data_IF_998655244202
#
_entry.id   IF_998655244202
#
_cell.length_a   1.000
_cell.length_b   1.000
_cell.length_c   1.000
_cell.angle_alpha   90.00
_cell.angle_beta   90.00
_cell.angle_gamma   90.00
#
_symmetry.space_group_name_H-M   'P 1'
#
loop_
_entity.id
_entity.type
_entity.pdbx_description
1 polymer ?
#
# COMPACT_ATOMS: atom_id res chain seq x y z
N UNK A 1 -16.28 31.92 -10.49
CA UNK A 1 -16.94 30.57 -10.07
C UNK A 1 -16.03 29.57 -9.33
N UNK A 2 -14.86 29.64 -9.18
CA UNK A 2 -13.95 29.38 -8.37
C UNK A 2 -14.35 29.82 -7.31
N UNK A 3 -14.14 31.13 -6.79
CA UNK A 3 -14.26 31.74 -5.69
C UNK A 3 -15.97 31.33 -5.19
N UNK A 4 -16.93 30.57 -5.73
CA UNK A 4 -17.82 30.39 -5.10
C UNK A 4 -18.26 29.08 -4.97
N UNK A 5 -17.17 28.20 -5.77
CA UNK A 5 -17.24 26.90 -5.51
C UNK A 5 -15.92 26.41 -4.48
N UNK A 6 -15.24 26.86 -4.23
CA UNK A 6 -14.23 26.53 -3.66
C UNK A 6 -13.59 27.35 -2.39
N UNK A 7 -14.18 28.79 -2.40
CA UNK A 7 -14.35 30.15 -1.26
C UNK A 7 -12.87 30.30 -0.81
N UNK A 8 -11.80 30.82 -2.38
CA UNK A 8 -10.64 30.64 -2.24
C UNK A 8 -10.12 32.14 -1.21
N UNK A 9 -10.82 32.67 -1.25
CA UNK A 9 -10.74 34.58 -0.12
C UNK A 9 -11.02 33.88 1.36
N UNK A 10 -11.80 33.13 1.65
CA UNK A 10 -12.33 32.68 2.82
C UNK A 10 -11.22 31.68 3.20
N UNK A 11 -10.59 31.07 2.46
CA UNK A 11 -9.71 29.96 2.45
C UNK A 11 -7.94 30.77 2.77
N UNK A 12 -7.96 32.03 2.74
CA UNK A 12 -6.96 32.66 2.13
C UNK A 12 -5.65 32.17 1.42
N UNK A 13 -5.92 31.84 0.42
CA UNK A 13 -5.71 30.65 -0.68
C UNK A 13 -5.35 31.93 -2.24
N UNK A 14 -4.68 31.49 -2.94
CA UNK A 14 -4.29 31.94 -4.43
C UNK A 14 -4.29 30.71 -5.43
N UNK A 15 -5.04 30.54 -6.69
CA UNK A 15 -5.02 30.17 -7.58
C UNK A 15 -3.76 29.40 -8.15
N UNK A 16 -2.99 30.08 -7.87
CA UNK A 16 -1.26 29.66 -8.22
C UNK A 16 -0.89 28.71 -7.19
N UNK A 17 -1.37 29.78 -5.68
CA UNK A 17 -0.97 28.36 -4.66
C UNK A 17 -1.58 27.50 -4.60
N UNK A 18 -2.74 26.67 -4.97
CA UNK A 18 -3.72 25.56 -5.21
C UNK A 18 -3.06 24.62 -6.28
N UNK A 19 -2.57 25.50 -7.27
CA UNK A 19 -2.35 24.82 -8.43
C UNK A 19 -1.03 23.76 -8.09
N UNK A 20 0.12 24.92 -7.10
CA UNK A 20 1.51 24.51 -6.69
C UNK A 20 1.42 22.91 -6.29
N UNK A 21 0.52 23.40 -4.90
CA UNK A 21 -0.12 22.55 -3.57
C UNK A 21 -0.59 21.04 -4.03
N UNK A 22 -1.16 21.09 -4.99
CA UNK A 22 -1.70 20.05 -6.10
C UNK A 22 -0.98 19.06 -6.82
N UNK A 23 0.04 19.84 -7.67
CA UNK A 23 1.04 19.37 -8.30
C UNK A 23 2.29 18.67 -7.20
N UNK A 24 2.85 19.19 -6.22
CA UNK A 24 3.29 19.18 -5.01
C UNK A 24 2.57 17.52 -4.35
N UNK A 25 1.04 17.70 -4.07
CA UNK A 25 0.28 16.80 -3.58
C UNK A 25 0.45 15.27 -4.65
N UNK A 26 -0.02 15.56 -6.11
CA UNK A 26 0.28 14.90 -7.08
C UNK A 26 1.84 13.86 -6.85
N UNK A 27 2.56 14.56 -7.05
CA UNK A 27 4.23 14.23 -7.15
C UNK A 27 4.02 13.09 -6.07
N UNK A 28 3.80 13.48 -4.49
CA UNK A 28 4.44 13.11 -3.38
C UNK A 28 3.57 11.79 -3.00
N UNK A 29 2.58 11.82 -3.98
CA UNK A 29 1.48 10.09 -4.29
C UNK A 29 2.07 9.71 -5.47
N UNK A 30 2.16 9.90 -6.21
CA UNK A 30 2.72 9.24 -7.70
C UNK A 30 3.78 7.67 -7.41
N UNK A 31 4.23 7.86 -6.83
CA UNK A 31 5.00 6.09 -6.72
C UNK A 31 3.99 4.94 -6.45
N UNK A 32 2.79 5.98 -5.81
CA UNK A 32 1.64 4.27 -5.61
C UNK A 32 0.91 3.89 -7.46
N UNK A 33 1.23 4.93 -8.57
CA UNK A 33 1.43 4.06 -10.09
C UNK A 33 2.27 3.05 -10.49
N UNK A 34 3.46 3.08 -9.57
CA UNK A 34 4.56 2.30 -9.60
C UNK A 34 4.31 1.17 -8.94
N UNK A 35 3.90 1.27 -7.84
CA UNK A 35 3.91 0.65 -6.33
C UNK A 35 2.50 -0.50 -6.43
N UNK A 36 1.59 -0.28 -6.80
CA UNK A 36 0.40 -1.04 -7.08
C UNK A 36 0.65 -1.90 -8.40
N UNK A 37 0.85 -1.68 -9.34
CA UNK A 37 1.22 -2.69 -9.98
C UNK A 37 2.14 -3.64 -10.02
N UNK A 38 3.27 -2.98 -9.37
CA UNK A 38 4.77 -4.20 -9.47
C UNK A 38 4.06 -5.34 -7.91
N UNK A 39 3.29 -4.92 -7.09
CA UNK A 39 2.34 -5.52 -5.76
C UNK A 39 1.58 -6.93 -6.47
N UNK A 40 -0.07 -5.90 -7.23
CA UNK A 40 -0.62 -6.65 -7.78
C UNK A 40 -0.05 -7.83 -8.70
N UNK A 41 0.63 -7.46 -9.72
CA UNK A 41 1.18 -8.40 -10.42
C UNK A 41 1.90 -9.38 -10.08
N UNK A 42 2.45 -9.51 -8.83
CA UNK A 42 3.02 -10.64 -7.97
C UNK A 42 1.64 -11.63 -7.92
N UNK A 43 0.47 -11.27 -7.67
CA UNK A 43 -0.57 -11.63 -7.21
C UNK A 43 -0.96 -12.61 -8.79
N UNK A 44 -0.59 -12.38 -10.16
CA UNK A 44 -1.46 -12.44 -11.13
C UNK A 44 -1.93 -11.53 -12.23
N UNK A 45 -1.73 -10.58 -11.98
CA UNK A 45 -2.77 -9.22 -12.43
C UNK A 45 -1.79 -8.78 -13.47
N UNK A 46 -2.63 -8.22 -14.61
CA UNK A 46 -1.64 -7.56 -15.70
C UNK A 46 -1.58 -6.54 -15.19
N UNK A 47 0.27 -5.82 -15.45
CA UNK A 47 0.53 -4.81 -14.81
C UNK A 47 0.16 -3.51 -15.87
N UNK A 48 -0.11 -3.09 -16.67
CA UNK A 48 -0.45 -2.02 -17.65
C UNK A 48 -2.02 -1.93 -17.07
N UNK A 49 -2.87 -2.96 -17.03
CA UNK A 49 -4.31 -3.16 -16.29
C UNK A 49 -4.16 -2.37 -15.15
N UNK A 50 -3.21 -2.44 -14.32
CA UNK A 50 -3.62 -2.28 -12.73
C UNK A 50 -3.04 -0.69 -12.85
N UNK A 51 -1.91 -0.72 -13.92
CA UNK A 51 -1.83 0.83 -13.70
C UNK A 51 -2.98 2.09 -14.07
N UNK A 52 -3.58 1.64 -15.48
CA UNK A 52 -4.25 2.54 -15.97
C UNK A 52 -5.72 2.56 -14.60
N UNK A 53 -6.02 1.52 -14.18
CA UNK A 53 -6.93 0.75 -13.21
C UNK A 53 -7.12 1.85 -12.00
N UNK A 54 -5.71 1.71 -11.70
CA UNK A 54 -5.16 2.78 -10.37
C UNK A 54 -5.32 4.30 -10.68
N UNK A 55 -4.06 4.51 -12.02
CA UNK A 55 -4.66 5.98 -12.47
C UNK A 55 -5.96 6.70 -12.53
N UNK A 56 -6.78 5.66 -13.20
CA UNK A 56 -8.09 6.31 -13.38
C UNK A 56 -9.00 6.18 -12.18
N UNK A 57 -8.95 5.21 -11.62
CA UNK A 57 -10.03 4.72 -10.09
C UNK A 57 -9.31 6.17 -9.03
N UNK A 58 -8.53 6.46 -9.03
CA UNK A 58 -7.44 7.48 -8.01
C UNK A 58 -7.76 8.90 -8.50
N UNK A 59 -7.48 8.80 -9.66
CA UNK A 59 -8.00 10.20 -10.45
C UNK A 59 -9.50 10.98 -10.30
N UNK A 60 -10.52 10.15 -10.87
CA UNK A 60 -11.17 9.78 -10.56
C UNK A 60 -12.29 10.04 -9.28
N UNK A 61 -11.27 9.60 -8.21
CA UNK A 61 -12.16 9.81 -7.01
C UNK A 61 -11.48 11.07 -6.40
N UNK A 62 -10.74 11.53 -6.79
CA UNK A 62 -9.70 13.00 -5.88
C UNK A 62 -10.43 13.61 -6.89
N UNK A 63 -10.52 14.07 -7.69
CA UNK A 63 -11.26 14.61 -8.66
C UNK A 63 -12.37 15.50 -7.96
N UNK A 64 -13.51 13.79 -7.97
CA UNK A 64 -14.55 14.09 -7.18
C UNK A 64 -14.46 14.41 -5.67
N UNK A 65 -13.83 14.47 -4.98
CA UNK A 65 -13.53 14.84 -3.75
C UNK A 65 -12.71 16.63 -3.82
N UNK A 66 -12.65 16.85 -4.77
CA UNK A 66 -12.14 18.50 -4.94
C UNK A 66 -13.47 18.77 -5.69
N UNK A 67 -14.17 18.44 -6.68
CA UNK A 67 -15.06 19.51 -7.09
C UNK A 67 -16.63 18.86 -6.50
N UNK A 68 -17.27 17.91 -6.15
CA UNK A 68 -18.43 17.49 -5.41
C UNK A 68 -18.55 17.89 -3.77
N UNK A 69 -17.37 17.54 -3.16
CA UNK A 69 -17.27 17.21 -1.71
C UNK A 69 -16.42 18.87 -1.09
N UNK A 70 -15.86 19.26 -2.33
CA UNK A 70 -15.11 20.81 -1.98
C UNK A 70 -14.15 20.20 -1.07
N UNK A 71 -13.16 18.97 -0.30
CA UNK A 71 -12.94 19.01 0.55
C UNK A 71 -11.36 18.90 -0.30
N UNK A 72 -10.14 19.01 -0.04
CA UNK A 72 -8.49 19.22 -0.30
C UNK A 72 -7.86 17.84 -0.03
N UNK A 73 -8.61 16.54 -0.44
CA UNK A 73 -7.65 15.13 0.32
C UNK A 73 -7.78 14.68 -0.84
N UNK A 74 -6.51 14.04 -1.22
CA UNK A 74 -6.15 13.40 -2.32
C UNK A 74 -6.39 11.31 -2.02
N UNK A 75 -6.75 10.46 -2.82
CA UNK A 75 -7.70 9.80 -2.83
C UNK A 75 -6.50 8.45 -3.33
N UNK A 76 -5.91 7.89 -2.78
CA UNK A 76 -5.55 6.65 -3.44
C UNK A 76 -5.63 5.27 -2.85
N UNK A 77 -5.32 3.77 -3.45
CA UNK A 77 -5.41 3.10 -2.72
C UNK A 77 -4.20 2.85 -1.20
N UNK A 78 -4.37 2.27 -0.59
CA UNK A 78 -3.93 2.00 0.54
C UNK A 78 -2.82 0.85 0.29
N UNK A 79 -1.40 1.49 0.67
CA UNK A 79 -0.15 0.32 0.67
C UNK A 79 -0.22 -0.70 1.17
N UNK A 80 -0.97 -0.48 2.72
CA UNK A 80 -0.88 -1.72 3.51
C UNK A 80 -1.65 -2.70 2.82
N UNK A 81 -3.05 -2.24 2.77
CA UNK A 81 -3.83 -3.39 2.01
C UNK A 81 -3.88 -4.28 0.68
N UNK A 82 -2.92 -2.96 -0.25
CA UNK A 82 -2.29 -4.08 -1.68
C UNK A 82 -1.31 -5.09 -1.31
N UNK A 83 -0.44 -4.85 -0.09
CA UNK A 83 0.28 -6.07 0.26
C UNK A 83 -0.48 -6.69 0.98
N UNK A 84 -1.48 -7.10 2.14
CA UNK A 84 -2.26 -7.61 2.14
C UNK A 84 -2.96 -8.68 1.89
N UNK A 85 -3.44 -7.94 0.48
CA UNK A 85 -4.20 -9.16 -0.47
C UNK A 85 -3.39 -9.33 -1.45
N UNK A 86 -2.48 -9.17 -2.15
CA UNK A 86 -1.47 -9.90 -2.76
C UNK A 86 -0.49 -11.07 -1.81
N UNK A 87 -0.02 -10.83 -0.83
CA UNK A 87 0.72 -11.48 0.00
C UNK A 87 -0.02 -12.82 0.94
N UNK A 88 -1.12 -12.01 1.53
CA UNK A 88 -1.66 -13.05 2.47
C UNK A 88 -2.63 -13.41 1.87
N UNK A 89 -3.99 -13.00 1.30
CA UNK A 89 -4.24 -13.51 0.75
C UNK A 89 -4.86 -13.88 -0.55
N UNK A 90 -3.79 -13.77 -1.89
CA UNK A 90 -3.82 -14.28 -3.26
C UNK A 90 -2.36 -15.61 -2.91
N UNK A 91 -1.30 -14.57 -2.38
CA UNK A 91 -0.38 -16.30 -2.07
C UNK A 91 -0.42 -16.84 -0.97
N UNK A 92 -1.00 -16.19 0.08
CA UNK A 92 -0.80 -16.79 1.41
C UNK A 92 -1.92 -17.66 1.71
N UNK A 93 -3.56 -17.46 0.98
CA UNK A 93 -4.17 -18.56 1.26
C UNK A 93 -4.63 -19.14 -0.37
N UNK A 94 -3.56 -18.91 -1.31
CA UNK A 94 -4.45 -19.98 -2.67
C UNK A 94 -5.38 -19.37 -3.05
N UNK A 95 -5.88 -18.19 -2.62
CA UNK A 95 -7.26 -17.81 -3.51
C UNK A 95 -6.72 -16.92 -4.83
N UNK A 96 -7.76 -17.31 -5.79
CA UNK A 96 -7.35 -16.94 -7.53
C UNK A 96 -8.04 -15.36 -6.78
N UNK A 97 -6.79 -14.19 -7.28
CA UNK A 97 -6.94 -12.84 -7.42
C UNK A 97 -8.62 -12.22 -7.51
N UNK A 98 -9.00 -13.04 -8.53
CA UNK A 98 -10.76 -12.59 -9.26
C UNK A 98 -11.63 -13.11 -7.98
N UNK A 99 -11.66 -13.87 -7.34
CA UNK A 99 -12.04 -14.36 -6.11
C UNK A 99 -11.61 -12.75 -4.90
N UNK A 100 -10.83 -13.31 -4.85
CA UNK A 100 -10.21 -11.91 -4.11
C UNK A 100 -10.62 -10.53 -4.19
N UNK A 101 -10.47 -10.46 -5.39
CA UNK A 101 -11.00 -8.67 -5.46
C UNK A 101 -12.59 -8.88 -5.80
N UNK A 102 -13.26 -9.75 -6.15
CA UNK A 102 -15.19 -9.99 -5.95
C UNK A 102 -15.04 -9.60 -4.24
N UNK A 103 -14.48 -10.10 -3.55
CA UNK A 103 -14.69 -9.98 -2.02
C UNK A 103 -14.16 -8.68 -1.71
N UNK A 104 -13.30 -7.95 -2.70
CA UNK A 104 -13.30 -6.66 -2.25
C UNK A 104 -13.99 -5.69 -2.22
N UNK A 105 -14.69 -6.19 -3.42
CA UNK A 105 -16.00 -5.51 -3.92
C UNK A 105 -17.05 -5.24 -3.13
N UNK A 106 -17.13 -6.75 -2.79
CA UNK A 106 -18.16 -6.79 -1.37
C UNK A 106 -17.92 -6.22 -0.34
N UNK A 107 -16.93 -6.66 -0.01
CA UNK A 107 -16.76 -5.45 1.68
C UNK A 107 -16.81 -3.94 0.91
N UNK A 108 -16.27 -3.36 -0.23
CA UNK A 108 -16.79 -1.88 -0.51
C UNK A 108 -18.21 -1.73 -0.64
N UNK A 109 -19.20 -2.34 -0.77
CA UNK A 109 -20.72 -2.03 -0.38
C UNK A 109 -21.22 -2.45 0.99
N UNK A 110 -20.57 -3.17 1.55
CA UNK A 110 -20.94 -3.52 2.84
C UNK A 110 -20.39 -2.05 3.56
N UNK A 111 -19.03 -1.88 3.33
CA UNK A 111 -18.40 -0.92 4.15
C UNK A 111 -19.35 0.52 3.61
N UNK A 112 -19.98 0.84 2.18
CA UNK A 112 -21.03 1.63 1.93
C UNK A 112 -22.07 1.57 3.14
N UNK A 113 -22.51 0.43 2.66
CA UNK A 113 -23.98 0.23 3.50
C UNK A 113 -24.02 0.73 5.01
N UNK A 114 -22.85 0.44 5.92
CA UNK A 114 -22.33 0.68 7.14
C UNK A 114 -21.66 2.42 7.49
N UNK A 115 -21.36 2.64 6.17
CA UNK A 115 -21.37 4.03 6.61
C UNK A 115 -22.92 4.92 6.53
N UNK A 116 -23.49 4.33 5.54
CA UNK A 116 -24.72 5.07 5.57
C UNK A 116 -26.02 5.39 7.01
N UNK A 117 -25.63 3.31 7.56
CA UNK A 117 -26.23 3.26 8.78
C UNK A 117 -25.55 4.04 10.01
N UNK A 118 -24.46 4.61 10.48
CA UNK A 118 -23.82 4.88 11.15
C UNK A 118 -23.44 3.70 12.11
N UNK A 119 -23.37 2.83 12.04
CA UNK A 119 -23.02 1.60 12.59
C UNK A 119 -21.18 1.45 12.41
N UNK A 120 -20.44 2.13 11.36
CA UNK A 120 -19.02 2.40 11.51
C UNK A 120 -18.84 3.22 12.65
N UNK A 121 -19.60 4.42 13.23
CA UNK A 121 -19.12 4.68 14.41
C UNK A 121 -18.97 4.05 15.51
N UNK A 122 -20.44 3.03 15.54
CA UNK A 122 -20.42 2.41 17.19
C UNK A 122 -19.37 1.55 16.81
N UNK A 123 -18.93 0.65 16.01
CA UNK A 123 -17.81 -0.20 15.34
C UNK A 123 -16.26 0.61 15.96
N UNK A 124 -16.02 1.70 15.68
CA UNK A 124 -14.78 2.65 15.70
C UNK A 124 -14.74 2.90 17.59
N UNK A 125 -15.71 3.17 17.98
CA UNK A 125 -15.63 3.37 19.39
C UNK A 125 -16.05 2.29 20.09
N UNK A 126 -15.99 0.90 19.69
CA UNK A 126 -16.24 -0.25 20.19
C UNK A 126 -14.77 -0.58 20.46
N UNK A 127 -13.68 -0.26 19.75
CA UNK A 127 -12.13 -0.46 19.66
C UNK A 127 -11.35 0.36 20.41
N UNK A 128 -10.99 -0.19 21.88
CA UNK A 128 -9.64 -0.15 22.70
C UNK A 128 -8.83 0.66 21.90
N UNK A 129 -8.56 1.71 22.54
CA UNK A 129 -7.37 2.89 21.93
C UNK A 129 -6.20 1.86 21.83
N UNK A 130 -5.50 0.69 22.71
CA UNK A 130 -4.62 0.02 22.60
C UNK A 130 -4.51 -0.79 21.33
N UNK A 131 -5.62 -1.53 20.74
CA UNK A 131 -5.99 -1.80 19.77
C UNK A 131 -5.93 -1.50 18.31
N UNK A 132 -6.23 -0.17 18.25
CA UNK A 132 -6.23 0.77 17.24
C UNK A 132 -4.76 1.52 16.98
N UNK A 133 -3.67 1.73 18.36
CA UNK A 133 -2.47 1.84 17.96
C UNK A 133 -1.49 0.42 17.81
N UNK A 134 -1.82 -0.86 18.14
CA UNK A 134 -1.22 -1.95 17.62
C UNK A 134 -1.45 -2.32 16.13
N UNK A 135 -2.85 -2.07 15.76
CA UNK A 135 -3.10 -2.21 14.25
C UNK A 135 -2.47 -1.07 13.46
N UNK A 136 -2.32 0.23 14.04
CA UNK A 136 -1.68 0.62 13.15
C UNK A 136 0.32 0.90 13.26
N UNK A 137 0.53 0.51 14.27
CA UNK A 137 1.78 -0.41 14.50
C UNK A 137 2.24 -1.63 13.57
N UNK A 138 1.51 -2.65 13.43
CA UNK A 138 2.02 -3.91 12.79
C UNK A 138 1.58 -3.74 11.58
N UNK A 139 0.49 -2.79 10.79
CA UNK A 139 0.60 -2.20 8.95
C UNK A 139 2.04 -1.89 9.06
N UNK A 140 2.55 -0.67 10.06
CA UNK A 140 3.32 -0.19 9.47
C UNK A 140 4.76 -1.10 9.39
N UNK A 141 4.83 -1.74 10.38
CA UNK A 141 5.87 -3.03 10.46
C UNK A 141 5.60 -4.06 9.19
N UNK A 142 4.54 -4.18 8.95
CA UNK A 142 4.24 -5.01 7.87
C UNK A 142 5.19 -4.61 6.31
N UNK A 143 4.59 -3.00 6.13
CA UNK A 143 5.04 -2.58 5.29
C UNK A 143 5.98 -2.58 5.17
N UNK A 144 7.06 -2.24 6.08
CA UNK A 144 8.28 -2.20 6.49
C UNK A 144 9.11 -3.27 5.83
N UNK A 145 8.85 -4.52 6.25
CA UNK A 145 9.64 -5.79 6.35
C UNK A 145 9.01 -6.55 4.51
N UNK A 146 7.97 -5.62 3.66
CA UNK A 146 7.54 -5.69 2.44
C UNK A 146 8.68 -4.88 2.00
N UNK A 147 9.07 -4.04 2.18
CA UNK A 147 9.98 -2.55 1.66
C UNK A 147 11.24 -3.34 1.64
N UNK A 148 11.72 -3.98 3.28
CA UNK A 148 13.09 -4.16 3.09
C UNK A 148 13.32 -5.42 2.15
N UNK A 149 12.14 -6.44 1.88
CA UNK A 149 12.48 -7.44 0.74
C UNK A 149 12.49 -6.84 -0.93
N UNK A 150 11.67 -5.99 -1.11
CA UNK A 150 11.51 -5.04 -2.48
C UNK A 150 12.64 -4.62 -3.18
N UNK A 151 13.26 -3.87 -2.22
CA UNK A 151 14.66 -3.17 -1.92
C UNK A 151 15.73 -3.84 -1.96
N UNK A 152 15.73 -5.19 -2.15
CA UNK A 152 16.88 -6.17 -1.46
C UNK A 152 17.70 -6.29 -0.45
N UNK A 153 17.33 -5.41 0.62
CA UNK A 153 17.99 -5.40 1.53
C UNK A 153 17.81 -6.08 2.43
N UNK A 154 16.88 -7.15 2.61
CA UNK A 154 16.51 -8.03 2.92
C UNK A 154 16.15 -9.44 2.39
N UNK A 155 17.01 -10.27 2.41
CA UNK A 155 16.71 -11.72 1.51
C UNK A 155 16.20 -12.28 2.54
N UNK A 156 15.33 -13.61 1.96
CA UNK A 156 14.42 -14.57 2.65
C UNK A 156 15.31 -15.91 2.18
N UNK A 157 16.26 -16.34 2.82
CA UNK A 157 16.94 -18.02 2.87
C UNK A 157 16.11 -18.93 3.38
N UNK A 158 15.71 -19.80 2.40
CA UNK A 158 15.17 -21.44 3.26
C UNK A 158 16.40 -22.34 3.87
N UNK A 159 16.70 -22.27 4.80
CA UNK A 159 17.29 -23.24 5.09
C UNK A 159 16.44 -25.00 5.04
N UNK A 160 16.20 -25.75 3.90
CA UNK A 160 15.79 -26.64 3.89
C UNK A 160 15.90 -27.46 4.74
N UNK A 161 15.55 -28.81 5.81
CA UNK A 161 16.06 -29.60 6.56
C UNK A 161 15.45 -30.96 5.17
N UNK A 162 16.17 -31.73 5.26
CA UNK A 162 16.43 -33.25 4.58
C UNK A 162 14.39 -33.24 4.42
N UNK A 163 13.55 -33.21 5.38
CA UNK A 163 12.36 -33.63 4.94
C UNK A 163 11.67 -32.61 4.63
N UNK A 164 11.43 -31.75 4.78
CA UNK A 164 11.26 -30.46 4.14
C UNK A 164 11.49 -30.05 2.35
N UNK A 165 12.88 -30.22 2.13
CA UNK A 165 12.87 -30.74 0.60
C UNK A 165 12.69 -31.46 -0.18
N UNK A 166 11.95 -32.87 0.22
CA UNK A 166 10.91 -33.74 -0.08
C UNK A 166 9.67 -33.27 -0.57
N UNK A 167 9.19 -32.50 0.54
CA UNK A 167 7.95 -31.73 0.30
C UNK A 167 8.19 -30.68 -1.02
N UNK A 168 9.00 -30.02 -0.33
CA UNK A 168 9.30 -28.94 -1.84
C UNK A 168 9.09 -29.49 -3.35
N UNK A 169 10.44 -30.77 -3.10
CA UNK A 169 9.88 -31.26 -4.75
C UNK A 169 9.02 -32.36 -5.14
N UNK A 170 8.43 -32.59 -4.25
CA UNK A 170 6.68 -33.28 -4.04
C UNK A 170 5.72 -31.77 -4.62
N UNK A 171 6.66 -30.88 -4.28
CA UNK A 171 5.38 -30.14 -4.21
C UNK A 171 5.36 -28.78 -5.32
N UNK A 172 6.34 -28.89 -6.39
CA UNK A 172 6.97 -28.11 -7.16
C UNK A 172 7.34 -26.56 -6.60
N UNK A 173 7.95 -26.78 -5.55
CA UNK A 173 8.28 -25.25 -5.08
C UNK A 173 7.34 -24.90 -4.23
N UNK A 174 5.98 -24.89 -4.37
CA UNK A 174 4.31 -24.58 -3.41
C UNK A 174 4.59 -24.91 -1.89
N UNK A 175 5.69 -25.25 -1.11
CA UNK A 175 5.48 -25.38 -0.11
C UNK A 175 6.05 -24.10 0.80
N UNK A 176 4.76 -24.02 1.88
CA UNK A 176 5.52 -23.30 3.27
C UNK A 176 6.70 -23.67 3.84
N UNK A 177 7.67 -22.97 3.94
CA UNK A 177 8.62 -23.51 5.23
C UNK A 177 8.76 -23.36 6.46
N UNK A 178 8.80 -23.72 7.23
CA UNK A 178 8.45 -23.62 8.65
C UNK A 178 9.22 -22.40 9.13
N UNK A 179 8.12 -21.88 10.17
CA UNK A 179 9.18 -20.57 10.66
C UNK A 179 10.26 -20.78 10.88
N UNK A 180 11.30 -21.76 11.56
CA UNK A 180 12.39 -22.05 11.83
C UNK A 180 13.09 -22.28 10.35
N UNK A 181 12.72 -22.41 9.39
CA UNK A 181 13.68 -22.75 7.96
C UNK A 181 13.36 -21.34 7.49
N UNK A 182 12.83 -20.38 7.35
CA UNK A 182 12.46 -19.14 7.03
C UNK A 182 13.27 -18.04 7.68
N UNK A 183 14.62 -17.98 7.15
CA UNK A 183 16.05 -17.17 7.99
C UNK A 183 15.83 -16.24 7.29
N UNK A 184 15.28 -15.35 7.98
CA UNK A 184 15.63 -13.60 7.09
C UNK A 184 17.10 -12.86 7.61
N UNK A 185 18.11 -13.09 5.90
CA UNK A 185 19.09 -12.85 6.22
C UNK A 185 19.23 -11.24 5.51
N UNK A 186 20.62 -10.86 5.91
CA UNK A 186 21.19 -9.37 5.13
C UNK A 186 21.07 -9.82 3.74
N UNK A 187 20.44 -8.79 2.63
CA UNK A 187 20.26 -9.02 1.24
C UNK A 187 22.03 -8.52 0.65
N UNK A 188 22.08 -8.73 -0.79
CA UNK A 188 23.19 -8.79 -1.37
C UNK A 188 23.78 -7.35 -1.70
N UNK A 189 24.31 -6.69 -0.49
CA UNK A 189 24.67 -5.08 -0.42
C UNK A 189 25.44 -4.40 -1.86
N UNK A 190 26.44 -5.80 -2.47
CA UNK A 190 26.73 -5.13 -3.19
C UNK A 190 26.31 -5.16 -4.82
N UNK A 191 24.56 -5.14 -4.61
CA UNK A 191 23.79 -4.93 -5.50
C UNK A 191 23.73 -3.46 -5.63
N UNK A 192 23.20 -3.20 -7.58
CA UNK A 192 23.52 -1.89 -7.57
C UNK A 192 22.03 -1.05 -6.71
N UNK A 193 21.03 -2.02 -6.86
CA UNK A 193 19.65 -2.19 -6.38
C UNK A 193 19.66 -1.56 -4.97
N UNK A 194 20.49 -2.33 -3.96
CA UNK A 194 20.64 -2.04 -2.50
C UNK A 194 21.22 -1.14 -2.21
N UNK A 195 22.55 -1.02 -3.46
CA UNK A 195 22.64 0.82 -2.76
C UNK A 195 22.13 1.82 -3.46
N UNK A 196 21.17 1.80 -4.51
CA UNK A 196 20.37 2.91 -4.64
C UNK A 196 19.21 3.33 -3.51
N UNK A 197 18.60 1.79 -2.79
CA UNK A 197 17.48 1.92 -1.45
C UNK A 197 18.28 2.70 -0.26
N UNK A 198 19.59 2.45 -0.38
CA UNK A 198 20.32 2.65 1.27
C UNK A 198 20.75 4.33 0.86
N UNK A 199 21.18 4.49 -0.21
CA UNK A 199 21.28 6.10 -0.57
C UNK A 199 19.68 6.53 -0.24
N UNK A 200 19.23 6.14 -0.93
CA UNK A 200 17.84 7.24 -0.53
C UNK A 200 17.21 6.95 0.85
N UNK A 201 17.38 6.18 1.60
CA UNK A 201 17.14 5.91 3.19
C UNK A 201 18.26 7.25 4.04
N UNK A 202 19.20 7.06 3.74
CA UNK A 202 19.82 8.00 4.28
C UNK A 202 19.94 9.21 3.76
N UNK A 203 20.03 9.62 2.26
CA UNK A 203 19.37 11.02 2.18
C UNK A 203 17.62 11.47 2.69
N UNK A 204 16.74 10.31 2.87
CA UNK A 204 15.53 11.20 3.20
C UNK A 204 15.86 11.26 4.86
N UNK A 205 16.40 10.40 5.54
CA UNK A 205 16.88 9.92 7.30
C UNK A 205 18.12 12.03 7.09
N UNK A 206 18.43 12.30 6.02
CA UNK A 206 19.54 14.09 6.52
C UNK A 206 18.00 14.84 6.17
N UNK A 207 17.64 15.10 5.50
CA UNK A 207 16.32 15.89 5.18
C UNK A 207 15.51 15.93 6.49
N UNK A 208 15.31 14.61 7.05
CA UNK A 208 14.38 14.66 8.26
C UNK A 208 15.19 15.18 9.01
N UNK A 209 16.19 15.48 9.41
CA UNK A 209 17.27 15.16 10.25
C UNK A 209 17.36 16.68 10.43
N UNK A 210 16.90 17.55 9.31
CA UNK A 210 17.15 18.68 9.15
C UNK A 210 16.32 19.53 9.48
N UNK A 211 14.70 18.87 9.68
CA UNK A 211 13.65 19.63 9.34
C UNK A 211 13.09 20.53 7.99
N UNK A 212 13.54 19.84 6.77
CA UNK A 212 13.26 20.08 5.35
C UNK A 212 12.32 19.42 4.92
#
# INVERSE_FOLDING_TARGET
MLEKLFALSERNTTVKGEIIAGLTTFITMAYILFLAPNLLSIAGMDKDAVLIATALGGGIVTIAMGLLVNYPICLAPGVGLLAFYTFTVVLGMGVAWQTALGAVFISGIVFLILTLTTVRQHIVEGIPASMKIAITVGIGLFITIIGLKLSGLMAITLSLSPDSLAQVIATKGHSTPGSSETILTLGNLMDPQVALALFGLVFTALLMARNV
#
